data_IF_569616415903
#
_entry.id   IF_569616415903
#
_cell.length_a   1.000
_cell.length_b   1.000
_cell.length_c   1.000
_cell.angle_alpha   90.00
_cell.angle_beta   90.00
_cell.angle_gamma   90.00
#
_symmetry.space_group_name_H-M   'P 1'
#
loop_
_entity.id
_entity.type
_entity.pdbx_description
1 polymer ?
#
# COMPACT_ATOMS: atom_id res chain seq x y z
N UNK A 1 -18.48 7.39 -5.44
CA UNK A 1 -17.52 6.29 -4.72
C UNK A 1 -18.05 5.88 -3.10
N UNK A 2 -18.35 4.90 -2.96
CA UNK A 2 -18.39 4.35 -1.53
C UNK A 2 -17.53 5.52 -0.39
N UNK A 3 -17.59 5.89 0.45
CA UNK A 3 -16.47 6.88 0.81
C UNK A 3 -15.70 6.09 1.67
N UNK A 4 -14.63 6.26 1.14
CA UNK A 4 -13.43 5.45 1.05
C UNK A 4 -13.20 5.65 2.70
N UNK A 5 -13.24 4.72 3.49
CA UNK A 5 -12.79 4.62 4.98
C UNK A 5 -10.90 4.63 4.68
N UNK A 6 -10.29 4.36 3.84
CA UNK A 6 -8.94 4.25 3.53
C UNK A 6 -8.34 5.58 2.69
N UNK A 7 -9.48 6.72 2.78
CA UNK A 7 -8.90 7.83 1.69
C UNK A 7 -7.47 8.60 2.68
N UNK A 8 -6.90 8.57 3.96
CA UNK A 8 -5.96 8.57 4.28
C UNK A 8 -5.01 8.05 3.64
N UNK A 9 -5.11 6.88 3.65
CA UNK A 9 -3.76 5.77 2.93
C UNK A 9 -3.69 5.95 1.27
N UNK A 10 -5.12 6.29 1.08
CA UNK A 10 -5.11 6.57 -0.68
C UNK A 10 -5.44 8.32 -1.12
N UNK A 11 -5.06 9.33 -0.25
CA UNK A 11 -5.10 10.50 -0.79
C UNK A 11 -4.90 10.94 -2.18
N UNK A 12 -5.69 11.51 -2.76
CA UNK A 12 -6.22 12.00 -3.64
C UNK A 12 -6.25 13.65 -3.63
N UNK A 13 -5.43 14.17 -4.68
CA UNK A 13 -5.56 15.66 -4.75
C UNK A 13 -6.87 15.68 -4.92
N UNK A 14 -7.79 17.13 -5.02
CA UNK A 14 -9.34 16.94 -5.52
C UNK A 14 -8.54 17.39 -6.96
N UNK A 15 -9.96 17.12 -7.88
CA UNK A 15 -10.10 16.90 -9.18
C UNK A 15 -10.46 18.49 -9.64
N UNK A 16 -10.14 19.07 -10.44
CA UNK A 16 -9.90 20.60 -10.57
C UNK A 16 -9.73 20.70 -12.69
N UNK A 17 -11.10 20.19 -12.98
CA UNK A 17 -11.66 20.42 -14.73
C UNK A 17 -12.26 21.90 -14.83
N UNK A 18 -11.24 22.60 -15.88
CA UNK A 18 -11.83 23.52 -16.22
C UNK A 18 -12.92 23.20 -16.74
N UNK A 19 -13.85 24.50 -16.76
CA UNK A 19 -14.97 24.64 -17.54
C UNK A 19 -14.97 24.62 -19.05
N UNK A 20 -16.07 23.98 -19.95
CA UNK A 20 -15.55 23.86 -21.03
C UNK A 20 -16.65 24.83 -21.37
N UNK A 21 -15.41 25.49 -22.10
CA UNK A 21 -15.86 26.57 -23.25
C UNK A 21 -16.37 26.76 -24.54
N UNK A 22 -17.55 27.13 -24.62
CA UNK A 22 -17.51 26.45 -26.49
C UNK A 22 -16.82 27.86 -27.01
N UNK A 23 -15.67 27.06 -27.89
CA UNK A 23 -15.04 28.50 -28.84
C UNK A 23 -15.70 28.40 -30.48
N UNK A 24 -16.41 27.11 -30.95
CA UNK A 24 -17.03 27.13 -32.05
C UNK A 24 -18.41 26.66 -31.82
N UNK A 25 -19.59 27.33 -33.05
CA UNK A 25 -21.06 27.07 -32.87
C UNK A 25 -21.43 25.33 -33.26
N UNK A 26 -20.32 24.77 -33.63
CA UNK A 26 -20.41 23.15 -33.69
C UNK A 26 -20.76 22.42 -32.43
N UNK A 27 -21.85 21.76 -32.21
CA UNK A 27 -21.69 21.09 -31.26
C UNK A 27 -20.32 19.64 -31.12
N UNK A 28 -20.40 19.76 -29.95
CA UNK A 28 -18.99 18.77 -29.68
C UNK A 28 -19.72 17.01 -29.89
N UNK A 29 -19.51 16.30 -30.40
CA UNK A 29 -20.14 15.21 -30.18
C UNK A 29 -19.60 14.32 -29.28
N UNK A 30 -18.35 14.73 -28.70
CA UNK A 30 -18.14 13.71 -27.47
C UNK A 30 -19.49 14.24 -26.30
N UNK A 31 -19.86 15.11 -26.05
CA UNK A 31 -20.90 15.24 -25.23
C UNK A 31 -22.21 14.37 -25.43
N UNK A 32 -22.78 14.46 -26.54
CA UNK A 32 -23.70 14.02 -27.06
C UNK A 32 -23.16 12.19 -27.13
N UNK A 33 -22.33 11.63 -27.14
CA UNK A 33 -21.67 10.35 -26.83
C UNK A 33 -21.70 10.03 -25.07
N UNK A 34 -21.38 10.84 -24.77
CA UNK A 34 -21.59 10.99 -23.09
C UNK A 34 -22.85 10.71 -22.58
N UNK A 35 -23.53 11.83 -23.05
CA UNK A 35 -25.47 11.46 -22.50
C UNK A 35 -26.02 10.39 -23.33
N UNK A 36 -25.35 9.63 -24.33
CA UNK A 36 -25.86 8.22 -24.95
C UNK A 36 -25.57 7.32 -23.71
N UNK A 37 -24.23 7.63 -23.51
CA UNK A 37 -23.66 6.40 -22.58
C UNK A 37 -24.37 6.52 -21.36
N UNK A 38 -24.80 7.75 -20.89
CA UNK A 38 -25.32 7.79 -19.90
C UNK A 38 -26.45 7.27 -19.67
N UNK A 39 -27.68 7.45 -20.14
CA UNK A 39 -29.08 6.72 -20.35
C UNK A 39 -28.97 5.77 -21.04
N UNK A 40 -28.27 4.28 -21.87
CA UNK A 40 -28.40 3.76 -22.27
C UNK A 40 -27.44 2.59 -21.45
N UNK A 41 -26.45 3.13 -21.21
CA UNK A 41 -25.23 1.75 -20.07
C UNK A 41 -25.26 2.44 -18.66
N UNK A 42 -25.51 3.69 -18.28
CA UNK A 42 -24.99 3.60 -16.90
C UNK A 42 -26.73 3.72 -16.15
N UNK A 43 -27.22 4.21 -16.83
CA UNK A 43 -28.71 4.51 -16.20
C UNK A 43 -29.33 3.12 -15.71
N UNK A 44 -29.74 2.27 -16.82
CA UNK A 44 -29.99 0.80 -16.46
C UNK A 44 -28.55 -0.49 -15.47
N UNK A 45 -27.63 0.23 -15.83
CA UNK A 45 -26.60 -0.88 -14.46
C UNK A 45 -26.62 0.11 -13.48
N UNK A 46 -26.89 1.14 -13.04
CA UNK A 46 -27.25 1.77 -11.44
C UNK A 46 -28.84 1.24 -10.87
N UNK A 47 -29.78 1.13 -11.98
CA UNK A 47 -30.61 0.41 -11.75
C UNK A 47 -30.44 -1.10 -10.95
N UNK A 48 -29.76 -2.02 -11.81
CA UNK A 48 -29.33 -3.09 -11.10
C UNK A 48 -28.73 -3.19 -10.29
N UNK A 49 -27.63 -2.46 -10.06
CA UNK A 49 -26.63 -2.28 -8.83
C UNK A 49 -28.53 -2.22 -7.71
N UNK A 50 -28.70 -0.72 -7.67
CA UNK A 50 -29.98 -0.54 -6.99
C UNK A 50 -30.70 -1.86 -6.39
N UNK A 51 -30.76 -2.53 -7.15
CA UNK A 51 -31.92 -3.86 -6.74
C UNK A 51 -31.39 -4.89 -6.25
N UNK A 52 -29.92 -4.95 -6.82
CA UNK A 52 -29.09 -6.30 -5.75
C UNK A 52 -28.57 -5.28 -4.59
N UNK A 53 -28.09 -4.49 -3.89
CA UNK A 53 -28.09 -3.80 -3.21
C UNK A 53 -28.80 -3.96 -1.68
N UNK A 54 -30.22 -3.39 -2.60
CA UNK A 54 -31.71 -3.43 -2.06
C UNK A 54 -32.01 -4.95 -1.31
N UNK A 55 -31.49 -6.30 -2.23
CA UNK A 55 -31.57 -7.45 -1.31
C UNK A 55 -30.61 -7.91 -0.69
N UNK A 56 -29.25 -7.59 -0.64
CA UNK A 56 -28.00 -7.72 0.28
C UNK A 56 -28.76 -7.35 1.57
N UNK A 57 -29.23 -5.98 1.50
CA UNK A 57 -29.48 -4.63 2.23
C UNK A 57 -30.73 -5.56 3.22
N UNK A 58 -31.00 -6.75 2.91
CA UNK A 58 -32.67 -7.83 3.73
C UNK A 58 -31.47 -8.64 4.30
N UNK A 59 -30.31 -9.08 4.20
CA UNK A 59 -29.44 -10.26 4.51
C UNK A 59 -28.20 -9.80 4.80
N UNK A 60 -27.83 -8.63 5.81
CA UNK A 60 -26.39 -8.48 6.25
C UNK A 60 -25.60 -8.98 6.75
N UNK A 61 -24.26 -9.53 6.12
CA UNK A 61 -23.33 -10.16 6.88
C UNK A 61 -22.51 -9.71 7.29
N UNK A 62 -21.64 -9.58 8.45
CA UNK A 62 -20.18 -8.60 9.13
C UNK A 62 -19.62 -9.80 9.22
N UNK A 63 -18.59 -9.21 8.68
CA UNK A 63 -16.88 -10.07 9.07
C UNK A 63 -16.21 -9.22 9.96
N UNK A 64 -15.03 -9.82 10.19
CA UNK A 64 -14.30 -8.94 11.06
C UNK A 64 -12.80 -8.80 10.33
N UNK A 65 -12.15 -8.30 10.25
CA UNK A 65 -10.61 -8.21 10.77
C UNK A 65 -9.89 -9.03 11.83
N UNK A 66 -8.77 -10.16 11.55
CA UNK A 66 -8.18 -10.80 12.74
C UNK A 66 -7.54 -9.93 13.24
N UNK A 67 -7.58 -10.03 14.70
CA UNK A 67 -6.48 -9.20 15.48
C UNK A 67 -5.77 -10.38 15.85
N UNK A 68 -4.26 -9.88 15.51
CA UNK A 68 -3.14 -10.61 16.58
C UNK A 68 -2.74 -10.14 17.34
N UNK A 69 -2.20 -10.79 18.73
CA UNK A 69 -1.68 -10.01 20.02
C UNK A 69 -0.28 -10.26 19.62
N UNK A 70 0.55 -9.20 20.02
CA UNK A 70 1.88 -9.37 20.11
C UNK A 70 2.72 -10.89 20.95
N UNK A 71 3.73 -11.74 20.68
CA UNK A 71 4.41 -12.75 21.15
C UNK A 71 6.01 -11.82 21.74
N UNK A 72 6.62 -12.52 22.18
CA UNK A 72 7.87 -12.24 22.26
C UNK A 72 8.58 -12.68 21.21
N UNK A 73 9.65 -11.88 20.89
CA UNK A 73 10.03 -12.10 19.51
C UNK A 73 11.44 -12.62 19.83
N UNK A 74 12.47 -13.39 18.89
CA UNK A 74 13.41 -14.41 19.29
C UNK A 74 14.78 -14.15 19.61
N UNK A 75 14.84 -13.00 20.00
CA UNK A 75 15.71 -12.20 21.28
C UNK A 75 15.57 -12.58 22.67
N UNK A 76 14.39 -12.92 22.79
CA UNK A 76 13.59 -12.99 24.40
C UNK A 76 13.58 -14.13 24.72
N UNK A 77 13.65 -15.20 23.97
CA UNK A 77 13.66 -16.87 23.84
C UNK A 77 14.63 -17.46 24.25
N UNK A 78 14.88 -18.42 25.00
CA UNK A 78 15.77 -19.14 25.79
C UNK A 78 16.26 -20.08 24.71
N UNK A 79 17.38 -20.32 24.57
CA UNK A 79 17.95 -21.03 23.53
C UNK A 79 17.75 -22.81 23.67
N UNK A 80 16.46 -23.62 22.83
CA UNK A 80 16.67 -24.83 22.73
C UNK A 80 15.05 -24.41 22.94
N UNK A 81 14.24 -23.59 23.35
CA UNK A 81 12.82 -24.21 23.58
C UNK A 81 12.63 -23.31 22.20
N UNK A 82 11.81 -24.33 21.51
CA UNK A 82 10.86 -24.74 20.11
C UNK A 82 9.59 -23.78 20.29
N UNK A 83 8.89 -24.40 21.51
CA UNK A 83 7.80 -23.59 21.36
C UNK A 83 7.66 -21.77 21.11
N UNK A 84 9.03 -21.10 22.09
CA UNK A 84 8.89 -19.47 21.55
C UNK A 84 9.26 -19.44 20.65
N UNK A 85 10.67 -20.41 19.70
CA UNK A 85 11.11 -20.19 18.59
C UNK A 85 9.78 -20.19 17.75
N UNK A 86 8.99 -21.11 17.36
CA UNK A 86 7.70 -21.26 16.40
C UNK A 86 6.53 -20.04 16.12
N UNK A 87 6.08 -19.51 17.64
CA UNK A 87 5.34 -18.36 17.71
C UNK A 87 6.35 -17.42 17.02
N UNK A 88 7.63 -16.94 17.55
CA UNK A 88 8.15 -15.90 17.56
C UNK A 88 8.75 -16.05 15.78
N UNK A 89 8.70 -16.86 14.98
CA UNK A 89 8.87 -17.21 13.40
C UNK A 89 7.60 -17.04 12.76
N UNK A 90 6.21 -17.55 13.43
CA UNK A 90 4.94 -17.19 13.18
C UNK A 90 4.78 -15.76 13.25
N UNK A 91 5.15 -14.79 13.88
CA UNK A 91 4.90 -13.57 13.90
C UNK A 91 5.72 -12.62 13.41
N UNK A 92 6.94 -13.42 13.17
CA UNK A 92 7.65 -12.43 11.85
C UNK A 92 7.61 -12.71 10.76
N UNK A 93 6.69 -13.93 10.35
CA UNK A 93 6.26 -14.12 8.80
C UNK A 93 5.37 -13.35 8.53
N UNK A 94 4.45 -13.04 9.60
CA UNK A 94 2.89 -12.61 9.44
C UNK A 94 3.44 -11.05 9.09
N UNK A 95 4.39 -10.45 9.78
CA UNK A 95 5.01 -8.74 9.90
C UNK A 95 5.46 -8.93 8.75
N UNK A 96 6.00 -9.72 8.20
CA UNK A 96 6.97 -9.86 6.71
C UNK A 96 5.83 -9.64 5.39
N UNK A 97 4.94 -10.33 5.93
CA UNK A 97 3.73 -10.49 4.84
C UNK A 97 3.35 -8.69 4.53
N UNK A 98 3.15 -8.33 5.92
CA UNK A 98 2.40 -6.92 6.44
C UNK A 98 2.61 -5.83 5.68
N UNK A 99 4.52 -6.28 5.76
CA UNK A 99 5.52 -5.53 5.20
C UNK A 99 5.97 -5.38 3.45
N UNK A 100 5.72 -6.59 2.98
CA UNK A 100 5.57 -6.39 1.83
C UNK A 100 4.41 -5.96 1.03
N UNK A 101 2.67 -5.86 1.73
CA UNK A 101 1.40 -4.86 1.22
C UNK A 101 2.01 -3.91 1.77
N UNK A 102 3.12 -2.91 2.27
CA UNK A 102 3.03 -1.68 2.89
C UNK A 102 3.81 -1.63 1.59
N UNK A 103 5.12 -2.06 0.70
CA UNK A 103 5.67 -1.56 0.00
C UNK A 103 4.96 -1.47 -1.28
N UNK A 104 4.31 -2.19 -1.04
CA UNK A 104 3.16 -2.22 -2.84
C UNK A 104 2.62 -1.24 -2.65
N UNK A 105 1.37 -0.91 -1.88
CA UNK A 105 0.58 0.39 -1.30
C UNK A 105 1.30 1.64 -1.72
N UNK A 106 2.40 1.87 -0.95
CA UNK A 106 3.30 2.97 -1.16
C UNK A 106 4.00 2.82 -2.71
N UNK A 107 3.84 1.65 -3.87
CA UNK A 107 4.45 1.82 -5.05
C UNK A 107 3.11 2.10 -5.90
N UNK A 108 1.70 1.49 -5.42
CA UNK A 108 0.50 2.10 -5.68
C UNK A 108 0.28 3.54 -5.51
N UNK A 109 0.61 3.98 -4.69
CA UNK A 109 0.49 5.72 -4.88
C UNK A 109 1.22 6.15 -5.71
N UNK A 110 2.59 5.84 -6.20
CA UNK A 110 3.59 6.74 -7.26
C UNK A 110 2.95 6.37 -8.42
N UNK A 111 2.26 4.88 -8.79
CA UNK A 111 1.61 5.26 -9.82
C UNK A 111 0.70 5.37 -10.18
N UNK A 112 -0.55 5.76 -9.14
CA UNK A 112 -1.31 6.75 -9.35
C UNK A 112 -1.31 7.86 -9.58
N UNK A 113 -0.15 8.38 -8.97
CA UNK A 113 0.26 9.81 -8.56
C UNK A 113 1.04 9.73 -10.33
N UNK A 114 2.19 9.13 -10.43
CA UNK A 114 2.22 9.40 -12.38
C UNK A 114 1.06 9.33 -13.46
N UNK A 115 0.22 8.93 -13.09
CA UNK A 115 -1.11 8.34 -13.88
C UNK A 115 -1.93 9.76 -13.41
N UNK A 116 -1.62 10.26 -12.78
CA UNK A 116 -2.60 11.75 -12.85
C UNK A 116 -2.09 13.29 -13.59
N UNK A 117 -0.46 12.93 -13.37
CA UNK A 117 0.53 13.72 -13.23
C UNK A 117 0.54 14.27 -15.09
N UNK A 118 0.94 12.82 -15.62
CA UNK A 118 0.96 12.91 -17.15
C UNK A 118 2.39 13.23 -17.57
N UNK A 119 2.95 14.61 -18.35
CA UNK A 119 3.84 14.79 -18.68
C UNK A 119 4.49 16.00 -17.19
N UNK A 120 4.01 16.00 -15.95
CA UNK A 120 4.76 17.00 -15.52
C UNK A 120 4.91 15.95 -13.84
N UNK A 121 5.05 14.66 -14.21
CA UNK A 121 5.21 13.51 -13.10
C UNK A 121 6.50 13.74 -12.33
N UNK A 122 7.42 14.44 -13.14
CA UNK A 122 8.94 14.53 -12.33
C UNK A 122 9.11 15.77 -11.47
N UNK A 123 7.91 16.33 -11.57
CA UNK A 123 8.32 17.49 -10.27
C UNK A 123 7.31 17.30 -9.23
N UNK A 124 5.85 17.00 -9.71
CA UNK A 124 4.71 17.45 -8.83
C UNK A 124 4.76 15.86 -7.54
N UNK A 125 5.51 14.61 -8.34
CA UNK A 125 5.42 12.92 -7.91
C UNK A 125 7.04 13.31 -7.12
N UNK A 126 7.51 14.13 -6.60
CA UNK A 126 8.56 13.78 -6.28
C UNK A 126 8.76 13.59 -4.87
N UNK A 127 7.80 13.66 -3.73
CA UNK A 127 7.21 12.84 -2.05
C UNK A 127 7.54 12.06 -2.28
N UNK A 128 6.36 10.94 -2.90
CA UNK A 128 5.98 9.62 -3.12
C UNK A 128 7.12 8.72 -3.94
N UNK A 129 8.23 9.60 -4.97
CA UNK A 129 9.13 8.93 -5.57
C UNK A 129 10.10 8.68 -4.40
N UNK A 130 10.45 9.87 -3.41
CA UNK A 130 11.23 9.63 -1.86
C UNK A 130 10.95 8.86 -1.19
N UNK A 131 9.43 8.74 -0.68
CA UNK A 131 8.72 7.98 0.41
C UNK A 131 8.93 6.39 -0.56
N UNK A 132 9.22 6.38 -1.38
CA UNK A 132 9.25 4.52 -1.59
C UNK A 132 10.80 4.43 -2.19
N UNK A 133 11.63 5.63 -2.15
CA UNK A 133 12.90 5.13 -2.01
C UNK A 133 13.12 4.82 -0.40
N UNK A 134 12.76 5.42 0.53
CA UNK A 134 12.82 5.06 2.06
C UNK A 134 12.46 4.23 2.00
N UNK A 135 11.15 3.78 1.65
CA UNK A 135 10.46 2.33 2.38
C UNK A 135 10.92 0.69 2.00
N UNK A 136 11.96 0.94 0.44
CA UNK A 136 12.28 -0.07 -0.10
C UNK A 136 13.61 0.00 0.06
N UNK A 137 14.48 1.04 0.57
CA UNK A 137 15.66 0.71 1.49
C UNK A 137 15.69 0.13 2.60
N UNK A 138 14.56 0.71 3.44
CA UNK A 138 14.23 -0.02 4.97
C UNK A 138 13.98 -1.87 5.00
N UNK A 139 13.17 -1.67 3.48
CA UNK A 139 12.36 -3.18 3.52
C UNK A 139 13.82 -4.30 2.64
N UNK A 140 14.84 -3.58 1.63
CA UNK A 140 15.70 -3.95 1.97
C UNK A 140 16.98 -4.46 2.90
N UNK A 141 16.98 -3.56 3.54
CA UNK A 141 17.88 -3.60 4.54
C UNK A 141 17.28 -4.68 5.68
N UNK A 142 15.79 -4.70 5.59
CA UNK A 142 15.43 -5.95 6.65
C UNK A 142 15.35 -6.88 6.51
N UNK A 143 15.21 -7.67 4.81
CA UNK A 143 14.52 -8.43 3.90
C UNK A 143 15.56 -8.84 2.98
N UNK A 144 16.43 -7.89 2.86
CA UNK A 144 17.25 -8.46 1.68
C UNK A 144 18.40 -9.96 2.24
N UNK A 145 18.34 -10.76 0.78
CA UNK A 145 19.70 -11.34 1.13
C UNK A 145 19.55 -12.92 2.07
N UNK A 146 18.30 -12.78 2.61
CA UNK A 146 17.88 -13.74 3.73
C UNK A 146 17.88 -15.23 2.99
N UNK A 147 17.72 -14.91 1.44
CA UNK A 147 17.75 -16.49 1.04
C UNK A 147 16.15 -16.74 0.75
N UNK A 148 15.98 -18.13 -0.21
CA UNK A 148 14.76 -18.72 -0.23
C UNK A 148 14.15 -19.51 1.47
N UNK A 149 15.05 -19.77 2.62
CA UNK A 149 14.56 -20.45 3.61
C UNK A 149 14.90 -18.98 4.99
N UNK A 150 14.94 -17.83 4.18
CA UNK A 150 14.71 -16.92 5.48
C UNK A 150 13.69 -16.68 6.45
N UNK A 151 14.25 -17.11 7.60
CA UNK A 151 13.57 -16.93 8.91
C UNK A 151 14.13 -15.91 10.14
N UNK A 152 13.41 -15.86 11.01
CA UNK A 152 13.89 -14.48 12.24
C UNK A 152 14.90 -14.80 13.03
N UNK A 153 15.86 -15.88 12.55
CA UNK A 153 16.86 -16.06 12.93
C UNK A 153 17.97 -15.68 12.30
N UNK A 154 17.96 -15.61 10.94
CA UNK A 154 18.94 -15.09 9.93
C UNK A 154 18.38 -13.63 9.82
N UNK A 155 17.21 -13.06 9.90
CA UNK A 155 17.37 -11.57 10.08
C UNK A 155 17.83 -11.22 11.37
N UNK A 156 17.77 -11.94 12.58
CA UNK A 156 18.24 -11.07 13.69
C UNK A 156 20.22 -11.40 13.50
N UNK A 157 20.71 -12.51 13.33
CA UNK A 157 22.02 -12.31 12.36
C UNK A 157 22.01 -11.15 11.34
N UNK A 158 21.60 -10.82 10.41
CA UNK A 158 21.59 -9.64 9.74
C UNK A 158 21.66 -8.05 10.43
N UNK A 159 20.55 -7.76 11.36
CA UNK A 159 20.55 -7.06 12.34
C UNK A 159 21.81 -6.72 13.33
N UNK A 160 22.28 -8.24 13.85
CA UNK A 160 23.69 -8.16 14.67
C UNK A 160 24.43 -7.45 13.80
N UNK A 161 24.84 -8.22 12.39
CA UNK A 161 26.07 -7.89 11.72
C UNK A 161 26.18 -6.23 11.66
N UNK A 162 24.97 -5.23 10.87
CA UNK A 162 24.43 -4.47 10.44
C UNK A 162 24.81 -3.04 11.85
N UNK A 163 24.29 -3.61 13.36
CA UNK A 163 24.87 -2.90 14.57
C UNK A 163 26.31 -3.26 14.84
N UNK A 164 27.18 -4.21 14.69
CA UNK A 164 28.23 -3.89 14.72
C UNK A 164 29.18 -3.02 13.65
N UNK A 165 28.96 -3.44 12.35
CA UNK A 165 29.01 -2.29 11.31
C UNK A 165 29.19 -0.42 11.81
N UNK A 166 28.26 -0.46 12.15
CA UNK A 166 27.66 1.47 12.50
C UNK A 166 28.37 1.43 13.73
N UNK A 167 28.20 0.49 14.84
CA UNK A 167 29.55 0.74 15.97
C UNK A 167 31.14 0.80 15.80
N UNK A 168 31.33 0.28 14.44
CA UNK A 168 32.95 0.19 13.84
C UNK A 168 32.72 1.72 13.11
N UNK A 169 31.83 2.17 12.21
CA UNK A 169 31.85 3.41 11.79
C UNK A 169 31.74 4.53 12.39
N UNK A 170 31.02 4.48 13.68
CA UNK A 170 31.08 5.75 14.32
C UNK A 170 32.21 5.86 15.40
N UNK A 171 33.02 4.31 15.82
CA UNK A 171 34.50 4.54 16.29
C UNK A 171 35.68 4.95 15.70
N UNK A 172 35.24 4.80 14.38
CA UNK A 172 36.77 5.28 13.16
C UNK A 172 36.21 7.03 13.22
N UNK A 173 35.13 7.28 13.02
CA UNK A 173 34.56 8.78 12.84
C UNK A 173 35.04 9.76 14.28
N UNK A 174 35.24 8.91 15.28
CA UNK A 174 35.80 9.48 16.52
C UNK A 174 37.17 9.80 16.64
N UNK A 175 38.04 9.32 15.92
CA UNK A 175 39.26 8.96 15.93
C UNK A 175 39.80 10.02 14.91
#
# INVERSE_FOLDING_TARGET
>A
MPEDRDWEVYKAPPTRTPVSERTTSLPNPVTFFQTVFNYVVDAPVTFVREWIERQQAKNKFYYYHQKFRRVPDLSECVEGDYLCFFEAEAQWRRDRMVDQEIVEIVRERLGACKHREGPNQFQNCAKEMEQLAQVTKAYQDRYGDLGVHGNARTCLMKQKHRMIEERKAQANESQ
#
